data_IF_509980369219
#
_entry.id   IF_509980369219
#
_cell.length_a   1.000
_cell.length_b   1.000
_cell.length_c   1.000
_cell.angle_alpha   90.00
_cell.angle_beta   90.00
_cell.angle_gamma   90.00
#
_symmetry.space_group_name_H-M   'P 1'
#
loop_
_entity.id
_entity.type
_entity.pdbx_description
1 polymer ?
#
# COMPACT_ATOMS: atom_id res chain seq x y z
N UNK A 1 -19.04 15.04 -29.71
CA UNK A 1 -19.25 13.55 -29.89
C UNK A 1 -17.72 12.64 -30.41
N UNK A 2 -16.73 13.48 -29.13
CA UNK A 2 -15.46 13.09 -29.63
C UNK A 2 -14.66 12.16 -28.18
N UNK A 3 -15.70 12.19 -27.38
CA UNK A 3 -14.60 11.86 -25.63
C UNK A 3 -15.06 9.80 -25.82
N UNK A 4 -15.81 9.50 -26.57
CA UNK A 4 -15.88 8.13 -26.55
C UNK A 4 -14.92 7.72 -28.04
N UNK A 5 -14.29 8.25 -29.35
CA UNK A 5 -13.53 7.45 -29.93
C UNK A 5 -11.69 8.17 -29.43
N UNK A 6 -11.82 8.83 -28.52
CA UNK A 6 -10.55 9.65 -27.57
C UNK A 6 -10.33 8.03 -26.71
N UNK A 7 -11.30 8.22 -25.76
CA UNK A 7 -11.24 6.99 -25.12
C UNK A 7 -11.00 6.21 -25.61
N UNK A 8 -11.42 5.63 -26.69
CA UNK A 8 -10.79 3.88 -27.14
C UNK A 8 -9.61 4.03 -28.03
N UNK A 9 -9.09 4.73 -28.47
CA UNK A 9 -7.64 5.57 -29.44
C UNK A 9 -6.97 4.70 -27.59
N UNK A 10 -7.07 5.62 -26.68
CA UNK A 10 -6.20 5.64 -25.03
C UNK A 10 -5.96 4.47 -24.80
N UNK A 11 -7.36 3.36 -24.34
CA UNK A 11 -7.64 2.39 -24.37
C UNK A 11 -6.64 1.50 -24.84
N UNK A 12 -6.64 1.24 -26.05
CA UNK A 12 -5.73 0.56 -27.00
C UNK A 12 -4.50 0.45 -27.27
N UNK A 13 -4.25 2.12 -27.14
CA UNK A 13 -2.72 2.90 -26.85
C UNK A 13 -2.41 1.81 -25.48
N UNK A 14 -2.87 2.22 -24.62
CA UNK A 14 -2.19 1.56 -23.08
C UNK A 14 -2.07 -0.09 -23.03
N UNK A 15 -2.52 -0.52 -23.61
CA UNK A 15 -2.55 -1.82 -24.01
C UNK A 15 -0.89 -2.41 -24.65
N UNK A 16 -1.04 -1.70 -25.36
CA UNK A 16 0.37 -2.02 -26.40
C UNK A 16 1.70 -1.29 -25.34
N UNK A 17 1.40 -0.23 -24.78
CA UNK A 17 2.18 0.79 -23.66
C UNK A 17 2.63 -0.39 -22.41
N UNK A 18 1.87 -1.18 -22.24
CA UNK A 18 1.83 -1.78 -21.08
C UNK A 18 2.83 -3.18 -21.59
N UNK A 19 2.42 -3.32 -22.45
CA UNK A 19 3.60 -4.68 -23.04
C UNK A 19 4.91 -4.20 -23.85
N UNK A 20 4.66 -3.13 -24.03
CA UNK A 20 6.27 -2.55 -24.50
C UNK A 20 7.18 -2.60 -23.56
N UNK A 21 6.81 -2.26 -22.01
CA UNK A 21 7.54 -2.47 -20.86
C UNK A 21 8.39 -3.72 -19.93
N UNK A 22 9.23 -3.72 -20.54
CA UNK A 22 9.61 -5.32 -19.85
C UNK A 22 9.12 -5.46 -18.38
N UNK A 23 8.93 -6.66 -18.15
CA UNK A 23 8.34 -6.80 -16.54
C UNK A 23 8.98 -6.79 -15.59
N UNK A 24 8.55 -5.88 -15.01
CA UNK A 24 9.86 -5.47 -13.72
C UNK A 24 10.33 -6.45 -13.00
N UNK A 25 11.87 -6.47 -12.96
CA UNK A 25 12.90 -7.41 -12.63
C UNK A 25 12.83 -7.50 -10.87
N UNK A 26 12.16 -6.04 -10.12
CA UNK A 26 12.06 -5.95 -8.85
C UNK A 26 10.64 -6.13 -8.19
N UNK A 27 9.87 -6.78 -8.92
CA UNK A 27 8.84 -6.87 -7.90
C UNK A 27 8.37 -7.97 -7.46
N UNK A 28 8.27 -7.73 -6.09
CA UNK A 28 8.22 -8.96 -5.46
C UNK A 28 6.52 -9.30 -5.07
N UNK A 29 6.30 -10.75 -4.95
CA UNK A 29 5.13 -11.11 -5.07
C UNK A 29 4.92 -10.93 -2.95
N UNK A 30 3.44 -11.00 -2.91
CA UNK A 30 3.00 -10.62 -1.69
C UNK A 30 3.48 -9.01 -0.77
N UNK A 31 3.50 -8.64 -1.49
CA UNK A 31 3.87 -6.82 -1.44
C UNK A 31 3.22 -5.83 -2.38
N UNK A 32 3.59 -6.37 -3.90
CA UNK A 32 2.71 -5.69 -5.15
C UNK A 32 1.52 -6.33 -5.31
N UNK A 33 1.05 -7.01 -4.78
CA UNK A 33 -0.19 -7.75 -5.38
C UNK A 33 -1.05 -7.48 -4.02
N UNK A 34 -1.08 -6.89 -3.47
CA UNK A 34 -2.07 -6.42 -2.35
C UNK A 34 -2.35 -7.69 -1.41
N UNK A 35 -1.36 -8.39 -1.09
CA UNK A 35 -1.19 -9.43 -0.06
C UNK A 35 0.12 -9.77 1.01
N UNK A 36 0.46 -7.98 1.65
CA UNK A 36 0.88 -7.60 2.63
C UNK A 36 0.06 -7.41 4.04
N UNK A 37 -1.16 -7.77 3.58
CA UNK A 37 -2.33 -7.76 4.59
C UNK A 37 -2.22 -5.87 5.48
N UNK A 38 -1.24 -5.16 5.30
CA UNK A 38 -1.73 -3.88 5.53
C UNK A 38 -3.34 -3.72 6.37
N UNK A 39 -4.14 -3.88 4.86
CA UNK A 39 -5.63 -3.56 5.20
C UNK A 39 -6.29 -4.66 5.62
N UNK A 40 -5.88 -5.89 6.35
CA UNK A 40 -6.08 -6.32 7.85
C UNK A 40 -5.81 -5.30 9.04
N UNK A 41 -4.38 -4.28 9.09
CA UNK A 41 -4.37 -3.79 10.53
C UNK A 41 -5.51 -2.80 9.99
N UNK A 42 -5.72 -2.05 9.31
CA UNK A 42 -6.91 -0.89 8.71
C UNK A 42 -8.23 -1.32 9.32
N UNK A 43 -8.75 -2.78 8.82
CA UNK A 43 -10.26 -3.34 8.86
C UNK A 43 -9.85 -3.63 11.08
N UNK A 44 -9.03 -4.06 11.40
CA UNK A 44 -9.32 -4.21 12.70
C UNK A 44 -8.67 -3.40 13.77
N UNK A 45 -8.08 -2.29 13.03
CA UNK A 45 -8.19 -0.35 13.74
C UNK A 45 -9.51 -0.09 13.62
N UNK A 46 -10.14 -0.18 12.48
CA UNK A 46 -11.47 0.82 12.54
C UNK A 46 -12.28 -0.03 13.00
N UNK A 47 -12.73 -1.61 13.01
CA UNK A 47 -13.29 -2.08 13.88
C UNK A 47 -13.34 -1.90 15.76
N UNK A 48 -12.00 -1.58 15.87
CA UNK A 48 -11.68 -1.31 17.70
C UNK A 48 -11.73 0.20 17.91
N UNK A 49 -12.29 0.81 17.01
CA UNK A 49 -13.05 2.26 17.22
C UNK A 49 -14.32 1.88 17.19
N UNK A 50 -14.94 1.31 16.92
CA UNK A 50 -16.39 0.97 17.05
C UNK A 50 -16.48 0.31 18.25
N UNK A 51 -16.19 0.34 19.48
CA UNK A 51 -16.70 -0.07 20.56
C UNK A 51 -17.70 1.50 21.10
N UNK A 52 -18.39 0.66 21.68
CA UNK A 52 -19.90 1.52 22.22
C UNK A 52 -19.19 2.54 23.67
N UNK A 53 -19.22 3.69 23.98
CA UNK A 53 -18.81 4.20 25.06
C UNK A 53 -18.41 3.47 26.29
N UNK A 54 -17.52 3.20 26.70
CA UNK A 54 -17.40 2.37 28.07
C UNK A 54 -18.00 3.66 28.83
N UNK A 55 -19.27 3.16 30.10
CA UNK A 55 -19.40 3.51 31.34
C UNK A 55 -18.45 4.14 31.91
N UNK A 56 -18.16 5.26 32.22
CA UNK A 56 -17.44 6.17 32.52
C UNK A 56 -17.09 5.88 33.93
N UNK A 57 -15.57 4.83 33.94
CA UNK A 57 -15.12 3.93 35.18
C UNK A 57 -13.40 3.84 34.75
N UNK A 58 -13.22 4.66 35.81
CA UNK A 58 -12.03 5.05 35.92
C UNK A 58 -10.37 4.06 35.17
N UNK A 59 -10.32 4.53 34.29
CA UNK A 59 -9.26 3.89 33.86
C UNK A 59 -7.80 4.47 34.71
N UNK A 60 -7.70 3.39 35.62
CA UNK A 60 -5.98 3.26 36.42
C UNK A 60 -5.10 2.91 35.11
N UNK A 61 -3.89 3.49 35.42
CA UNK A 61 -2.73 3.61 34.97
C UNK A 61 -3.05 2.10 34.03
N UNK A 62 -2.92 1.86 32.51
CA UNK A 62 -2.50 0.21 32.80
C UNK A 62 -0.58 0.04 32.59
N UNK A 63 0.27 -0.79 32.49
CA UNK A 63 1.52 -1.06 32.44
C UNK A 63 1.62 -1.05 31.12
N UNK A 64 2.18 -0.03 30.39
CA UNK A 64 2.12 -0.49 29.11
C UNK A 64 3.49 -1.14 28.89
N UNK A 65 3.88 -1.86 28.43
CA UNK A 65 5.60 -2.27 28.32
C UNK A 65 5.88 -1.60 26.96
N UNK A 66 6.83 -0.88 26.87
CA UNK A 66 7.32 -0.46 25.66
C UNK A 66 8.75 -1.22 25.79
N UNK A 67 8.99 -1.83 24.80
CA UNK A 67 10.41 -2.16 24.39
C UNK A 67 11.44 -1.28 23.68
N UNK A 68 12.45 -0.78 23.99
CA UNK A 68 13.18 0.44 23.26
C UNK A 68 13.40 -0.94 21.78
N UNK A 69 12.54 -0.12 20.75
CA UNK A 69 13.48 -0.58 19.47
C UNK A 69 14.49 0.48 19.46
N UNK A 70 15.58 -0.12 18.97
CA UNK A 70 16.83 0.20 18.70
C UNK A 70 16.87 1.41 17.45
N UNK A 71 16.80 2.48 17.11
CA UNK A 71 16.73 2.93 16.02
C UNK A 71 17.99 2.54 15.35
N UNK A 72 17.55 1.80 14.02
CA UNK A 72 18.46 1.91 12.74
C UNK A 72 18.88 3.17 12.14
N UNK A 73 19.82 3.73 12.31
CA UNK A 73 20.38 4.57 11.48
C UNK A 73 20.29 4.92 10.32
N UNK A 74 19.40 5.60 10.29
CA UNK A 74 19.32 5.95 8.77
C UNK A 74 20.39 5.96 7.79
N UNK A 75 20.30 4.88 7.12
CA UNK A 75 21.33 4.74 5.89
C UNK A 75 20.45 6.27 4.94
N UNK A 76 22.09 7.11 4.66
CA UNK A 76 21.99 8.32 3.31
C UNK A 76 21.18 7.29 2.36
N UNK A 77 20.27 6.97 1.71
CA UNK A 77 19.40 6.81 1.07
C UNK A 77 19.19 7.70 0.13
N UNK A 78 19.87 8.51 -1.10
CA UNK A 78 18.76 9.32 -1.91
C UNK A 78 17.77 9.26 -2.13
N UNK A 79 16.77 9.95 -2.27
CA UNK A 79 15.55 10.08 -2.15
C UNK A 79 15.18 9.59 -3.64
N UNK A 80 15.08 8.00 -3.55
CA UNK A 80 14.11 7.29 -4.48
C UNK A 80 12.56 8.08 -4.43
N UNK A 81 12.18 8.32 -5.70
CA UNK A 81 11.06 8.79 -6.26
C UNK A 81 10.35 7.46 -6.47
N UNK A 82 9.99 6.29 -5.35
CA UNK A 82 9.27 5.51 -5.46
C UNK A 82 7.74 6.37 -5.39
N UNK A 83 7.33 6.54 -6.97
CA UNK A 83 5.80 6.43 -6.80
C UNK A 83 5.28 5.23 -6.25
N UNK A 84 3.99 5.58 -4.82
CA UNK A 84 3.47 4.58 -4.24
C UNK A 84 2.38 3.68 -5.11
N UNK A 85 2.20 4.78 -6.31
CA UNK A 85 1.09 4.54 -6.91
C UNK A 85 1.60 3.61 -8.73
N UNK A 86 3.01 3.51 -8.92
CA UNK A 86 2.90 2.50 -9.59
C UNK A 86 2.83 1.48 -9.31
N UNK A 87 1.42 0.41 -9.87
CA UNK A 87 1.30 -0.74 -9.56
C UNK A 87 1.98 -1.73 -10.68
N UNK A 88 3.05 -2.06 -9.79
CA UNK A 88 4.40 -2.76 -10.19
C UNK A 88 3.74 -3.63 -10.99
N UNK A 89 3.79 -3.62 -12.24
CA UNK A 89 2.97 -5.13 -13.30
C UNK A 89 3.98 -6.53 -12.40
N UNK A 90 3.19 -7.63 -12.38
CA UNK A 90 4.00 -8.83 -12.19
C UNK A 90 4.97 -9.06 -12.94
N UNK A 91 5.70 -9.81 -12.85
CA UNK A 91 6.15 -11.04 -14.35
C UNK A 91 5.59 -11.57 -15.27
N UNK A 92 5.51 -11.19 -16.75
CA UNK A 92 5.15 -12.11 -17.92
C UNK A 92 5.64 -13.45 -17.68
N UNK A 93 4.52 -14.44 -17.54
CA UNK A 93 4.77 -15.92 -17.78
C UNK A 93 5.14 -16.08 -19.02
#
# INVERSE_FOLDING_TARGET
MTLVPLLGLLLLTLVAFAHANPPDQTWQPGIYDDADFDDVIARIVSWSGATPEPPAGSLGPLPVAAAPVAAAEPADLPPRLLRPDATRSPPSS
#
